data_IF_277402502167
#
_entry.id   IF_277402502167
#
_cell.length_a   1.000
_cell.length_b   1.000
_cell.length_c   1.000
_cell.angle_alpha   90.00
_cell.angle_beta   90.00
_cell.angle_gamma   90.00
#
_symmetry.space_group_name_H-M   'P 1'
#
loop_
_entity.id
_entity.type
_entity.pdbx_description
1 polymer ?
#
# COMPACT_ATOMS: atom_id res chain seq x y z
N UNK A 1 34.43 14.89 5.48
CA UNK A 1 34.51 13.89 5.81
C UNK A 1 33.11 13.12 6.08
N UNK A 2 32.18 14.34 7.02
CA UNK A 2 30.81 13.29 7.79
C UNK A 2 29.92 13.36 6.63
N UNK A 3 30.12 14.03 5.33
CA UNK A 3 28.72 13.96 4.14
C UNK A 3 29.14 12.92 3.70
N UNK A 4 29.86 12.51 3.37
CA UNK A 4 30.28 11.02 2.52
C UNK A 4 29.88 10.26 3.72
N UNK A 5 30.05 10.20 4.67
CA UNK A 5 30.07 8.90 5.37
C UNK A 5 28.43 9.12 5.94
N UNK A 6 27.58 9.63 5.64
CA UNK A 6 26.25 9.97 6.27
C UNK A 6 25.39 9.26 4.38
N UNK A 7 26.20 9.67 3.50
CA UNK A 7 25.25 9.38 2.65
C UNK A 7 25.72 7.70 1.88
N UNK A 8 26.67 7.24 2.51
CA UNK A 8 27.46 5.95 2.17
C UNK A 8 26.30 5.07 3.28
N UNK A 9 26.24 5.61 4.75
CA UNK A 9 25.64 4.93 5.51
C UNK A 9 24.03 4.79 5.02
N UNK A 10 23.14 5.89 4.25
CA UNK A 10 22.25 6.21 4.06
C UNK A 10 21.96 4.75 2.44
N UNK A 11 22.79 5.38 1.63
CA UNK A 11 22.72 4.02 0.61
C UNK A 11 22.90 2.74 0.89
N UNK A 12 23.67 2.56 1.92
CA UNK A 12 23.81 0.82 2.47
C UNK A 12 22.30 0.64 3.29
N UNK A 13 21.73 1.41 3.73
CA UNK A 13 20.33 1.21 4.48
C UNK A 13 19.45 0.87 3.34
N UNK A 14 19.25 1.20 1.94
CA UNK A 14 17.87 1.24 1.33
C UNK A 14 19.10 0.82 0.22
N UNK A 15 18.75 -0.79 0.09
CA UNK A 15 19.55 -1.62 -1.20
C UNK A 15 18.37 -1.06 -2.38
N UNK A 16 17.33 -0.53 -2.58
CA UNK A 16 16.34 -0.63 -3.81
C UNK A 16 16.67 0.50 -4.33
N UNK A 17 16.94 1.97 -3.37
CA UNK A 17 17.57 3.08 -4.12
C UNK A 17 18.88 2.92 -4.31
N UNK A 18 20.25 2.78 -3.86
CA UNK A 18 21.26 2.23 -4.72
C UNK A 18 21.32 1.95 -6.12
N UNK A 19 20.86 0.93 -6.12
CA UNK A 19 20.49 -0.06 -7.13
C UNK A 19 19.89 0.85 -8.20
N UNK A 20 18.68 1.52 -7.62
CA UNK A 20 17.92 2.35 -9.11
C UNK A 20 19.09 3.98 -9.22
N UNK A 21 19.52 4.05 -8.56
CA UNK A 21 20.60 5.32 -8.28
C UNK A 21 21.59 4.94 -9.59
N UNK A 22 22.60 3.66 -8.87
CA UNK A 22 23.55 2.84 -10.26
C UNK A 22 23.42 2.93 -11.51
N UNK A 23 22.13 2.81 -11.98
CA UNK A 23 21.07 2.39 -13.22
C UNK A 23 20.74 3.31 -13.75
N UNK A 24 20.68 4.81 -12.84
CA UNK A 24 20.22 5.53 -13.28
C UNK A 24 21.17 6.77 -13.82
N UNK A 25 22.67 6.02 -13.28
CA UNK A 25 24.12 6.75 -13.61
C UNK A 25 24.38 6.26 -14.92
N UNK A 26 24.13 4.54 -14.63
CA UNK A 26 24.71 4.19 -15.87
C UNK A 26 23.67 4.67 -17.35
N UNK A 27 22.42 4.69 -17.36
CA UNK A 27 21.93 5.00 -18.04
C UNK A 27 22.51 6.49 -18.93
N UNK A 28 22.82 7.36 -18.41
CA UNK A 28 23.56 8.56 -18.19
C UNK A 28 24.85 8.82 -19.68
N UNK A 29 25.37 7.40 -19.41
CA UNK A 29 26.27 7.21 -20.83
C UNK A 29 25.37 7.00 -21.76
N UNK A 30 24.32 6.26 -21.87
CA UNK A 30 23.71 5.77 -22.88
C UNK A 30 23.01 7.03 -23.60
N UNK A 31 22.35 7.83 -22.37
CA UNK A 31 21.47 8.88 -22.97
C UNK A 31 22.07 10.13 -21.75
N UNK A 32 22.73 10.99 -22.82
CA UNK A 32 23.15 12.21 -22.09
C UNK A 32 21.97 13.15 -21.29
N UNK A 33 22.47 13.56 -20.31
CA UNK A 33 21.37 14.49 -19.37
C UNK A 33 21.02 15.69 -20.20
N UNK A 34 19.94 16.13 -20.42
CA UNK A 34 19.51 17.29 -21.63
C UNK A 34 18.27 18.14 -20.36
N UNK A 35 18.09 19.02 -20.87
CA UNK A 35 16.87 19.96 -20.19
C UNK A 35 15.70 19.26 -20.24
N UNK A 36 15.60 18.25 -21.36
CA UNK A 36 14.37 17.36 -21.49
C UNK A 36 14.31 16.37 -20.45
N UNK A 37 15.51 16.42 -19.31
CA UNK A 37 14.87 15.08 -18.61
C UNK A 37 13.93 15.52 -17.64
N UNK A 38 13.66 16.61 -17.46
CA UNK A 38 12.57 17.86 -16.54
C UNK A 38 11.58 17.54 -16.89
N UNK A 39 11.06 17.24 -18.31
CA UNK A 39 9.64 16.75 -18.85
C UNK A 39 9.65 15.33 -18.48
N UNK A 40 10.65 14.62 -18.31
CA UNK A 40 10.47 12.94 -17.91
C UNK A 40 9.72 13.07 -16.45
N UNK A 41 9.25 14.10 -15.43
CA UNK A 41 9.19 13.97 -14.05
C UNK A 41 7.74 14.94 -13.83
N UNK A 42 7.03 13.66 -13.82
CA UNK A 42 5.37 13.70 -13.89
C UNK A 42 5.36 14.55 -12.30
N UNK A 43 5.86 15.80 -12.12
CA UNK A 43 5.70 16.85 -10.91
C UNK A 43 4.03 16.56 -10.46
N UNK A 44 2.95 16.92 -11.09
CA UNK A 44 1.28 16.69 -10.91
C UNK A 44 0.92 15.83 -10.21
N UNK A 45 1.29 14.31 -10.61
CA UNK A 45 1.22 12.95 -9.67
C UNK A 45 2.31 13.08 -8.67
N UNK A 46 3.47 13.29 -8.59
CA UNK A 46 4.38 13.48 -7.43
C UNK A 46 3.40 14.22 -6.63
N UNK A 47 3.47 15.05 -7.18
CA UNK A 47 2.64 16.55 -5.56
C UNK A 47 1.14 15.96 -4.89
N UNK A 48 0.36 14.57 -5.92
CA UNK A 48 -0.51 13.98 -5.28
C UNK A 48 -0.65 12.88 -4.67
N UNK A 49 0.67 11.94 -5.31
CA UNK A 49 1.49 10.73 -4.18
C UNK A 49 1.65 11.27 -2.73
N UNK A 50 2.34 12.69 -2.72
CA UNK A 50 2.89 12.99 -1.49
C UNK A 50 1.79 13.46 -0.86
N UNK A 51 0.56 14.52 -1.09
CA UNK A 51 -0.25 14.52 -0.34
C UNK A 51 -1.01 13.55 0.20
N UNK A 52 -1.35 12.62 -0.69
CA UNK A 52 -2.09 11.37 -0.34
C UNK A 52 -1.32 10.70 1.14
N UNK A 53 0.02 10.19 0.67
CA UNK A 53 1.09 10.00 1.44
C UNK A 53 0.86 10.62 3.27
N UNK A 54 0.63 11.74 3.06
CA UNK A 54 0.62 12.77 4.21
C UNK A 54 -0.46 12.57 4.85
N UNK A 55 -1.56 13.12 4.22
CA UNK A 55 -3.16 12.44 4.60
C UNK A 55 -3.17 10.94 4.93
N UNK A 56 -2.69 9.86 4.44
CA UNK A 56 -2.74 8.38 5.20
C UNK A 56 -2.00 8.44 5.99
N UNK A 57 -0.72 9.05 6.65
CA UNK A 57 0.12 8.79 7.66
C UNK A 57 -0.21 9.58 8.77
N UNK A 58 -1.26 10.77 8.05
CA UNK A 58 -2.01 11.75 9.60
C UNK A 58 -3.15 10.42 10.09
N UNK A 59 -3.68 10.23 9.28
CA UNK A 59 -4.86 8.74 9.89
C UNK A 59 -4.37 8.05 10.07
N UNK A 60 -3.29 7.30 10.16
CA UNK A 60 -2.82 5.93 11.32
C UNK A 60 -2.43 7.09 11.95
N UNK A 61 -1.37 8.25 11.91
CA UNK A 61 -0.61 8.42 13.80
C UNK A 61 -2.05 8.52 14.70
N UNK A 62 -3.42 9.23 14.10
CA UNK A 62 -4.39 9.15 15.25
C UNK A 62 -4.76 7.93 15.34
N UNK A 63 -4.76 6.74 14.76
CA UNK A 63 -4.99 5.48 15.39
C UNK A 63 -6.22 5.15 14.16
N UNK A 64 -6.75 5.76 13.81
CA UNK A 64 -8.31 5.80 13.37
C UNK A 64 -8.66 4.04 12.86
N UNK A 65 -7.44 3.43 12.48
CA UNK A 65 -7.85 2.35 11.74
C UNK A 65 -8.05 1.57 13.18
N UNK A 66 -7.33 1.58 13.64
CA UNK A 66 -6.87 0.63 14.82
C UNK A 66 -8.68 1.03 15.81
N UNK A 67 -9.01 2.07 15.81
CA UNK A 67 -10.20 2.20 16.57
C UNK A 67 -11.49 1.48 15.37
N UNK A 68 -11.03 1.41 14.21
CA UNK A 68 -12.08 0.96 13.83
C UNK A 68 -12.31 0.02 13.72
N UNK A 69 -11.26 -0.84 13.78
CA UNK A 69 -10.91 -2.57 14.01
C UNK A 69 -11.55 -2.90 15.39
N UNK A 70 -10.76 -2.53 16.59
CA UNK A 70 -11.88 -2.44 17.70
C UNK A 70 -12.96 -2.43 17.76
N UNK A 71 -13.72 -1.42 17.11
CA UNK A 71 -15.34 -0.86 17.14
C UNK A 71 -16.07 -2.16 16.21
N UNK A 72 -15.29 -2.68 15.84
CA UNK A 72 -15.80 -4.12 14.54
C UNK A 72 -15.66 -5.82 15.48
N UNK A 73 -14.23 -5.48 16.29
CA UNK A 73 -14.39 -6.86 17.07
C UNK A 73 -15.33 -7.17 17.91
N UNK A 74 -15.84 -6.15 18.33
CA UNK A 74 -17.10 -6.01 19.25
C UNK A 74 -18.56 -7.01 18.90
N UNK A 75 -18.76 -7.63 17.80
CA UNK A 75 -19.59 -8.27 17.09
C UNK A 75 -18.98 -9.39 16.89
N UNK A 76 -18.24 -9.94 17.20
CA UNK A 76 -17.58 -11.13 16.53
C UNK A 76 -17.70 -12.18 17.46
N UNK A 77 -18.03 -13.34 17.31
CA UNK A 77 -18.17 -14.44 18.36
C UNK A 77 -17.93 -15.83 18.07
N UNK A 78 -16.97 -16.17 16.81
CA UNK A 78 -16.32 -17.26 15.97
C UNK A 78 -14.80 -16.38 15.54
N UNK A 79 -13.95 -18.01 15.45
CA UNK A 79 -12.46 -17.60 15.26
C UNK A 79 -12.84 -17.24 13.38
N UNK A 80 -13.51 -17.86 12.34
CA UNK A 80 -13.66 -17.73 11.28
C UNK A 80 -14.47 -16.00 10.87
N UNK A 81 -15.27 -15.74 11.90
CA UNK A 81 -15.56 -13.95 11.75
C UNK A 81 -14.31 -13.25 11.68
N UNK A 82 -14.00 -13.56 13.00
CA UNK A 82 -12.55 -12.83 13.34
C UNK A 82 -11.56 -12.93 12.40
N UNK A 83 -11.26 -14.06 11.41
CA UNK A 83 -10.14 -14.03 10.50
C UNK A 83 -10.90 -12.84 8.90
N UNK A 84 -11.86 -13.60 8.84
CA UNK A 84 -12.42 -12.74 7.53
C UNK A 84 -12.58 -11.45 7.76
N UNK A 85 -13.05 -11.16 8.98
CA UNK A 85 -13.28 -9.21 9.60
C UNK A 85 -11.73 -8.64 9.12
N UNK A 86 -10.69 -9.50 9.81
CA UNK A 86 -9.12 -8.91 8.90
C UNK A 86 -9.08 -8.86 7.95
N UNK A 87 -9.10 -9.71 7.02
CA UNK A 87 -9.03 -9.76 5.59
C UNK A 87 -9.62 -8.72 4.94
N UNK A 88 -11.18 -8.86 5.51
CA UNK A 88 -11.53 -7.60 4.64
C UNK A 88 -11.41 -6.40 5.23
N UNK A 89 -11.06 -5.95 6.34
CA UNK A 89 -10.52 -4.73 7.02
C UNK A 89 -9.14 -4.46 6.19
N UNK A 90 -8.22 -5.33 5.66
CA UNK A 90 -7.15 -5.30 4.93
C UNK A 90 -7.49 -4.31 3.35
N UNK A 91 -8.54 -5.33 2.69
CA UNK A 91 -9.22 -5.77 1.46
C UNK A 91 -9.49 -3.80 1.74
N UNK A 92 -11.09 -3.74 1.98
CA UNK A 92 -11.73 -2.51 2.14
C UNK A 92 -10.62 -0.97 2.78
N UNK A 93 -9.61 -1.24 3.34
CA UNK A 93 -8.79 0.10 3.78
C UNK A 93 -8.04 0.38 2.72
N UNK A 94 -7.21 -0.77 1.94
CA UNK A 94 -6.29 -0.67 1.06
C UNK A 94 -7.17 0.04 -0.13
N UNK A 95 -8.32 0.00 -0.36
CA UNK A 95 -9.09 1.12 -1.59
C UNK A 95 -9.04 2.47 -1.10
N UNK A 96 -8.73 2.93 0.17
CA UNK A 96 -8.70 4.52 0.54
C UNK A 96 -7.61 5.23 0.96
N UNK A 97 -7.05 3.94 1.63
CA UNK A 97 -5.02 3.97 1.56
C UNK A 97 -3.93 3.10 1.10
N UNK A 98 -3.13 3.38 0.82
CA UNK A 98 -2.30 2.37 0.37
C UNK A 98 -2.05 1.07 1.26
N UNK A 99 -1.80 -0.14 -0.08
CA UNK A 99 -1.97 -1.23 0.59
C UNK A 99 -0.56 -1.55 1.51
N UNK A 100 0.63 -0.84 1.09
CA UNK A 100 1.24 -1.14 2.42
C UNK A 100 1.10 -0.42 3.77
N UNK A 101 0.03 0.75 4.00
CA UNK A 101 -0.23 1.45 4.95
C UNK A 101 -1.19 0.36 6.07
N UNK A 102 -2.29 -0.05 4.51
CA UNK A 102 -2.79 -1.11 5.39
C UNK A 102 -2.78 -2.58 6.11
N UNK A 103 -1.66 -3.09 5.34
CA UNK A 103 -0.78 -3.98 5.82
C UNK A 103 0.28 -3.38 7.35
N UNK A 104 0.76 -2.36 7.68
CA UNK A 104 1.81 -2.27 8.61
C UNK A 104 0.74 -1.73 9.70
N UNK A 105 -0.50 -1.29 9.19
CA UNK A 105 -1.45 -1.24 10.29
C UNK A 105 -2.28 -2.69 11.43
N UNK A 106 -2.66 -2.84 10.11
CA UNK A 106 -2.92 -4.54 10.69
C UNK A 106 -2.81 -5.73 10.85
N UNK A 107 -1.74 -5.70 10.20
CA UNK A 107 -1.35 -7.03 10.23
C UNK A 107 -0.28 -7.27 11.72
N UNK A 108 0.24 -6.13 12.54
CA UNK A 108 0.69 -6.23 14.27
C UNK A 108 -0.42 -6.72 14.74
N UNK A 109 -1.73 -6.12 14.54
CA UNK A 109 -2.91 -6.07 14.89
C UNK A 109 -3.47 -7.56 14.94
N UNK A 110 -3.51 -7.74 13.95
CA UNK A 110 -3.95 -9.38 13.53
C UNK A 110 -2.91 -10.42 14.65
N UNK A 111 -1.35 -10.35 14.31
CA UNK A 111 -0.84 -10.76 15.24
C UNK A 111 -0.89 -11.12 16.98
N UNK A 112 -1.63 -9.80 17.67
CA UNK A 112 -1.56 -9.67 18.43
C UNK A 112 -3.32 -10.72 19.07
N UNK A 113 -3.70 -9.77 18.68
CA UNK A 113 -5.32 -10.78 18.39
C UNK A 113 -5.22 -12.59 18.26
N UNK A 114 -4.39 -12.79 17.54
CA UNK A 114 -4.43 -14.21 17.12
C UNK A 114 -3.46 -15.09 18.26
N UNK A 115 -2.65 -14.50 19.07
CA UNK A 115 -1.82 -14.44 20.05
C UNK A 115 -2.67 -14.17 21.40
N UNK A 116 -3.57 -13.05 21.70
CA UNK A 116 -4.30 -13.84 22.58
C UNK A 116 -5.63 -14.69 22.83
N UNK A 117 -5.93 -14.85 21.49
CA UNK A 117 -6.82 -16.36 21.36
C UNK A 117 -6.14 -17.31 21.31
N UNK A 118 -4.96 -17.68 22.04
CA UNK A 118 -4.00 -18.64 21.33
C UNK A 118 -3.97 -19.52 20.27
N UNK A 119 -4.28 -18.76 19.03
CA UNK A 119 -4.23 -19.34 17.90
C UNK A 119 -3.15 -19.01 16.56
N UNK A 120 -2.08 -19.35 17.03
CA UNK A 120 -0.52 -19.17 16.83
C UNK A 120 -0.69 -20.33 15.28
N UNK A 121 -1.51 -20.81 14.93
CA UNK A 121 -0.93 -21.91 13.92
C UNK A 121 -1.89 -21.10 12.69
N UNK A 122 -2.88 -20.05 13.11
CA UNK A 122 -3.48 -19.23 12.23
C UNK A 122 -3.05 -17.52 11.69
N UNK A 123 -2.06 -17.78 12.38
CA UNK A 123 -1.02 -16.20 12.11
C UNK A 123 -0.57 -16.33 10.43
N UNK A 124 0.05 -17.25 9.71
CA UNK A 124 0.21 -17.23 8.56
C UNK A 124 -0.42 -17.46 7.80
N UNK A 125 -1.44 -18.54 7.75
CA UNK A 125 -3.19 -18.52 6.59
C UNK A 125 -3.40 -16.87 6.64
N UNK A 126 -3.81 -16.22 7.93
CA UNK A 126 -4.66 -14.97 8.09
C UNK A 126 -3.70 -14.00 7.46
N UNK A 127 -2.52 -13.74 7.58
CA UNK A 127 -1.27 -12.75 6.92
C UNK A 127 -1.30 -12.81 5.52
N UNK A 128 -0.84 -13.97 5.24
CA UNK A 128 -1.00 -14.28 3.46
C UNK A 128 -2.38 -13.90 2.99
N UNK A 129 -3.49 -13.84 3.38
CA UNK A 129 -4.69 -13.10 3.01
C UNK A 129 -4.54 -12.47 3.12
N UNK A 130 -4.55 -11.46 4.55
CA UNK A 130 -4.72 -9.93 4.05
C UNK A 130 -3.41 -9.35 3.27
N UNK A 131 -2.68 -9.66 3.33
CA UNK A 131 -1.44 -9.47 1.69
C UNK A 131 -1.97 -9.60 0.68
N UNK A 132 -3.15 -10.47 0.34
CA UNK A 132 -3.62 -10.65 -0.93
C UNK A 132 -4.76 -9.53 -1.42
N UNK A 133 -5.56 -9.59 0.33
CA UNK A 133 -6.77 -9.06 0.25
C UNK A 133 -5.93 -7.14 0.09
N UNK A 134 -5.17 -7.03 0.67
CA UNK A 134 -4.65 -5.51 0.41
C UNK A 134 -4.45 -5.01 -0.62
N UNK A 135 -3.61 -6.14 -1.62
CA UNK A 135 -3.09 -5.69 -3.05
C UNK A 135 -4.57 -5.63 -3.80
N UNK A 136 -5.46 -7.13 -4.06
CA UNK A 136 -6.24 -6.96 -4.46
C UNK A 136 -7.43 -6.33 -4.34
N UNK A 137 -7.37 -5.36 -2.97
CA UNK A 137 -8.37 -3.93 -2.55
C UNK A 137 -7.81 -2.77 -3.28
N UNK A 138 -6.91 -2.69 -2.81
CA UNK A 138 -6.21 -1.36 -3.35
C UNK A 138 -5.80 -1.29 -4.82
N UNK A 139 -6.39 -2.10 -5.55
CA UNK A 139 -6.44 -1.84 -6.92
C UNK A 139 -7.45 -1.17 -7.53
N UNK A 140 -9.24 -1.62 -6.60
CA UNK A 140 -10.40 -0.74 -7.20
C UNK A 140 -10.27 0.64 -6.83
N UNK A 141 -9.51 1.43 -6.51
CA UNK A 141 -9.40 2.68 -6.68
C UNK A 141 -8.13 3.12 -6.94
N UNK A 142 -8.29 4.62 -7.60
CA UNK A 142 -7.10 5.26 -7.99
C UNK A 142 -6.12 5.77 -7.12
N UNK A 143 -6.39 5.65 -5.93
CA UNK A 143 -5.79 6.30 -4.42
C UNK A 143 -5.03 4.71 -3.70
N UNK A 144 -5.73 3.82 -3.69
CA UNK A 144 -5.12 2.12 -3.66
C UNK A 144 -3.70 2.08 -3.54
N UNK A 145 -3.44 2.79 -4.69
CA UNK A 145 -1.82 2.48 -4.66
C UNK A 145 -0.87 3.33 -5.76
N UNK A 146 0.26 3.76 -6.18
CA UNK A 146 0.95 4.82 -6.40
C UNK A 146 0.68 4.49 -8.41
N UNK A 147 0.70 3.05 -8.63
CA UNK A 147 0.79 2.79 -10.12
C UNK A 147 -0.67 2.87 -10.52
N UNK A 148 -1.83 2.89 -9.84
CA UNK A 148 -2.95 3.08 -10.13
C UNK A 148 -3.34 4.75 -10.18
N UNK A 149 -2.63 5.51 -9.01
CA UNK A 149 -2.62 7.15 -9.39
C UNK A 149 -2.34 7.25 -10.74
N UNK A 150 -1.15 6.83 -11.21
CA UNK A 150 0.11 6.90 -12.20
C UNK A 150 -0.86 6.71 -13.41
N UNK A 151 -1.47 5.90 -13.43
CA UNK A 151 -2.62 5.34 -14.68
C UNK A 151 -3.23 6.27 -14.77
N UNK A 152 -4.23 6.66 -13.74
CA UNK A 152 -5.73 7.28 -13.63
C UNK A 152 -4.90 8.84 -13.72
N UNK A 153 -3.80 9.39 -13.70
CA UNK A 153 -3.05 10.65 -13.62
C UNK A 153 -2.88 11.00 -15.16
N UNK A 154 -2.68 9.71 -15.80
CA UNK A 154 -1.42 9.84 -16.91
C UNK A 154 -2.26 9.83 -17.88
N UNK A 155 -3.60 9.68 -18.36
CA UNK A 155 -4.43 8.76 -19.18
C UNK A 155 -5.66 10.04 -18.75
N UNK A 156 -5.56 10.85 -17.67
CA UNK A 156 -6.40 11.48 -17.67
C UNK A 156 -8.25 10.53 -17.66
N UNK A 157 -7.90 9.26 -16.74
CA UNK A 157 -9.59 8.93 -16.66
C UNK A 157 -10.42 9.52 -16.08
N UNK A 158 -11.92 8.88 -16.39
CA UNK A 158 -12.99 9.20 -15.33
C UNK A 158 -13.03 8.57 -14.54
N UNK A 159 -13.10 8.29 -12.80
CA UNK A 159 -13.04 7.51 -12.18
C UNK A 159 -14.48 6.35 -12.19
N UNK A 160 -15.80 6.67 -13.16
CA UNK A 160 -16.45 5.77 -13.13
C UNK A 160 -15.78 4.84 -14.42
N UNK A 161 -14.89 5.07 -15.29
CA UNK A 161 -14.73 4.02 -16.32
C UNK A 161 -13.16 3.51 -15.68
N UNK A 162 -12.51 3.77 -14.58
CA UNK A 162 -11.41 2.99 -13.70
C UNK A 162 -12.41 2.28 -13.03
N UNK A 163 -12.95 2.44 -12.42
CA UNK A 163 -14.12 1.32 -11.74
C UNK A 163 -14.53 0.58 -12.22
N UNK A 164 -14.98 0.82 -13.59
CA UNK A 164 -15.55 -0.49 -14.14
C UNK A 164 -14.89 -0.82 -14.77
N UNK A 165 -13.74 -0.61 -15.36
CA UNK A 165 -12.57 -1.26 -15.68
C UNK A 165 -11.80 -2.75 -14.86
N UNK A 166 -11.79 -2.19 -13.47
CA UNK A 166 -10.96 -3.02 -12.73
C UNK A 166 -12.01 -3.56 -11.98
N UNK A 167 -13.46 -2.83 -11.39
CA UNK A 167 -14.25 -3.42 -10.06
C UNK A 167 -14.35 -4.63 -10.54
N UNK A 168 -14.84 -5.09 -11.62
CA UNK A 168 -15.53 -6.85 -11.90
C UNK A 168 -13.98 -7.67 -11.38
N UNK A 169 -12.69 -7.35 -11.62
CA UNK A 169 -11.86 -8.19 -11.08
C UNK A 169 -11.67 -7.85 -9.57
N UNK A 170 -11.85 -6.54 -9.10
CA UNK A 170 -11.97 -6.54 -7.59
C UNK A 170 -12.83 -7.49 -6.84
N UNK A 171 -14.35 -7.09 -7.67
CA UNK A 171 -15.18 -8.20 -6.64
C UNK A 171 -15.09 -9.77 -6.97
N UNK A 172 -14.48 -10.00 -7.84
CA UNK A 172 -14.39 -11.60 -8.30
C UNK A 172 -13.41 -11.67 -6.86
N UNK A 173 -12.41 -11.18 -6.84
CA UNK A 173 -11.29 -11.46 -5.90
C UNK A 173 -12.05 -11.39 -4.28
N UNK A 174 -12.71 -10.36 -4.33
CA UNK A 174 -12.77 -10.01 -2.96
C UNK A 174 -13.96 -11.91 -2.72
N UNK A 175 -14.78 -12.29 -3.52
CA UNK A 175 -15.30 -13.36 -3.26
C UNK A 175 -14.93 -14.56 -3.54
N UNK A 176 -13.23 -14.67 -3.82
CA UNK A 176 -12.30 -15.83 -3.85
C UNK A 176 -11.18 -15.64 -2.66
N UNK A 177 -11.51 -14.69 -1.54
CA UNK A 177 -10.73 -14.24 -0.46
C UNK A 177 -11.45 -14.65 0.74
N UNK A 178 -13.07 -15.00 0.86
CA UNK A 178 -13.97 -15.18 1.66
C UNK A 178 -14.36 -16.96 1.88
#
# INVERSE_FOLDING_TARGET
FTMIQKVSSFLKKDTVLTIALALAVLSMFIIPPSAGYLGYLDLHTLILLFGLMTATTGLQNIGFFRQLGELLLLRIHSLRQLEQLLILLCFFSSMLITNDVALITFVPFTLELLRMVNRKDRIVPVVVCQTLAANLGSMTTPVGNPQNLYLYSHFELSLDTFIRSIGPFSLLSLVLLL
#
